data_IF_172835411311
#
_entry.id   IF_172835411311
#
_cell.length_a   1.000
_cell.length_b   1.000
_cell.length_c   1.000
_cell.angle_alpha   90.00
_cell.angle_beta   90.00
_cell.angle_gamma   90.00
#
_symmetry.space_group_name_H-M   'P 1'
#
loop_
_entity.id
_entity.type
_entity.pdbx_description
1 polymer ?
#
# COMPACT_ATOMS: atom_id res chain seq x y z
N UNK A 1 -7.81 -42.86 -14.41
CA UNK A 1 -7.52 -41.91 -15.03
C UNK A 1 -7.82 -40.89 -14.25
N UNK A 2 -8.90 -41.05 -13.04
CA UNK A 2 -9.33 -39.90 -11.96
C UNK A 2 -8.13 -39.26 -11.10
N UNK A 3 -7.97 -40.49 -10.42
CA UNK A 3 -6.32 -40.68 -9.78
C UNK A 3 -5.09 -40.31 -10.00
N UNK A 4 -5.08 -40.35 -11.36
CA UNK A 4 -4.13 -39.53 -11.59
C UNK A 4 -3.75 -37.92 -12.15
N UNK A 5 -4.92 -37.54 -12.64
CA UNK A 5 -5.88 -36.52 -12.45
C UNK A 5 -5.60 -35.80 -10.97
N UNK A 6 -6.00 -36.13 -9.76
CA UNK A 6 -6.54 -35.70 -8.66
C UNK A 6 -5.03 -35.40 -8.12
N UNK A 7 -3.73 -36.54 -8.15
CA UNK A 7 -2.80 -36.33 -7.92
C UNK A 7 -1.75 -35.30 -8.39
N UNK A 8 -1.99 -35.01 -9.84
CA UNK A 8 -1.28 -34.26 -10.71
C UNK A 8 -2.09 -32.69 -10.41
N UNK A 9 -3.53 -32.47 -9.93
CA UNK A 9 -3.90 -31.26 -9.36
C UNK A 9 -3.45 -31.00 -8.28
N UNK A 10 -3.50 -32.24 -7.08
CA UNK A 10 -2.16 -31.33 -5.78
C UNK A 10 -1.23 -31.06 -5.75
N UNK A 11 -0.21 -31.90 -7.04
CA UNK A 11 1.13 -31.07 -7.29
C UNK A 11 1.05 -29.96 -8.20
N UNK A 12 0.06 -29.48 -8.68
CA UNK A 12 0.13 -28.23 -9.12
C UNK A 12 -0.25 -27.44 -8.17
N UNK A 13 -1.65 -27.30 -7.46
CA UNK A 13 -2.00 -26.59 -6.31
C UNK A 13 -0.71 -26.53 -5.42
N UNK A 14 -0.57 -27.25 -5.01
CA UNK A 14 0.50 -26.71 -4.04
C UNK A 14 2.16 -26.31 -4.85
N UNK A 15 2.47 -26.43 -5.61
CA UNK A 15 3.75 -25.59 -6.29
C UNK A 15 3.20 -24.16 -6.71
N UNK A 16 1.44 -24.04 -7.04
CA UNK A 16 1.51 -22.68 -7.32
C UNK A 16 1.47 -21.80 -5.59
N UNK A 17 1.12 -22.93 -4.63
CA UNK A 17 1.14 -22.33 -3.04
C UNK A 17 2.23 -21.66 -2.68
N UNK A 18 3.69 -22.79 -2.75
CA UNK A 18 5.00 -22.34 -2.96
C UNK A 18 5.29 -20.93 -3.28
N UNK A 19 4.88 -20.99 -4.64
CA UNK A 19 5.65 -19.86 -5.11
C UNK A 19 4.76 -18.58 -4.87
N UNK A 20 3.64 -18.71 -5.04
CA UNK A 20 2.89 -17.32 -4.16
C UNK A 20 3.07 -17.07 -2.99
N UNK A 21 3.17 -18.15 -1.92
CA UNK A 21 4.31 -17.73 -0.63
C UNK A 21 5.61 -16.84 -0.88
N UNK A 22 6.25 -17.31 -1.61
CA UNK A 22 7.72 -17.00 -1.76
C UNK A 22 7.45 -15.08 -2.63
N UNK A 23 6.56 -15.05 -3.35
CA UNK A 23 6.42 -14.08 -4.25
C UNK A 23 5.58 -12.89 -2.81
N UNK A 24 4.59 -13.45 -2.03
CA UNK A 24 3.72 -12.36 -0.90
C UNK A 24 5.23 -12.26 0.13
N UNK A 25 6.19 -13.16 0.43
CA UNK A 25 6.99 -12.87 1.41
C UNK A 25 8.12 -12.04 0.64
N UNK A 26 8.47 -12.13 -0.43
CA UNK A 26 9.16 -11.07 -1.42
C UNK A 26 8.64 -9.41 -1.54
N UNK A 27 7.47 -9.44 -1.42
CA UNK A 27 6.86 -8.41 -1.70
C UNK A 27 6.77 -7.67 -0.38
N UNK A 28 6.48 -7.90 0.97
CA UNK A 28 6.47 -7.57 1.89
C UNK A 28 7.86 -7.08 2.79
N UNK A 29 9.18 -7.93 2.15
CA UNK A 29 10.38 -7.50 2.46
C UNK A 29 10.86 -6.20 1.87
N UNK A 30 10.52 -6.31 0.16
CA UNK A 30 10.49 -4.93 -0.37
C UNK A 30 9.64 -4.21 -0.28
N UNK A 31 8.59 -3.79 0.35
CA UNK A 31 7.38 -3.09 1.09
C UNK A 31 8.28 -2.02 0.86
N UNK A 32 9.24 -1.42 2.58
CA UNK A 32 9.35 -0.63 2.91
C UNK A 32 10.73 0.44 1.80
N UNK A 33 11.27 -0.55 1.15
CA UNK A 33 11.92 0.33 -0.36
C UNK A 33 11.47 0.75 -0.87
N UNK A 34 10.42 0.08 -1.87
CA UNK A 34 9.75 0.44 -2.53
C UNK A 34 9.06 1.95 -2.18
N UNK A 35 8.17 2.38 -0.80
CA UNK A 35 7.55 2.96 -0.04
C UNK A 35 8.58 4.33 -0.23
N UNK A 36 10.32 4.27 0.30
CA UNK A 36 10.79 5.09 0.91
C UNK A 36 11.53 5.58 -0.67
N UNK A 37 11.58 4.97 -1.75
CA UNK A 37 11.52 5.45 -3.28
C UNK A 37 10.58 6.19 -3.48
N UNK A 38 9.18 5.98 -3.50
CA UNK A 38 8.44 6.97 -4.11
C UNK A 38 7.65 7.82 -2.98
N UNK A 39 8.08 7.64 -1.96
CA UNK A 39 8.27 9.22 -0.83
C UNK A 39 9.37 9.96 -1.66
N UNK A 40 10.33 9.70 -1.77
CA UNK A 40 11.58 10.29 -2.37
C UNK A 40 11.15 10.92 -3.74
N UNK A 41 10.55 10.56 -4.72
CA UNK A 41 9.90 10.59 -5.97
C UNK A 41 8.25 12.31 -5.52
N UNK A 42 7.74 11.86 -4.27
CA UNK A 42 6.41 12.70 -3.78
C UNK A 42 7.57 14.07 -3.47
N UNK A 43 8.90 13.83 -2.99
CA UNK A 43 9.19 14.75 -1.78
C UNK A 43 10.38 15.88 -3.34
N UNK A 44 10.14 15.23 -4.07
CA UNK A 44 10.82 16.11 -5.22
C UNK A 44 9.59 16.95 -6.01
N UNK A 45 8.32 15.75 -6.16
CA UNK A 45 7.37 17.19 -6.76
C UNK A 45 6.54 17.93 -6.35
N UNK A 46 6.94 17.58 -4.20
CA UNK A 46 6.15 18.67 -3.64
C UNK A 46 7.21 20.30 -3.78
N UNK A 47 8.30 19.95 -3.79
CA UNK A 47 9.84 20.74 -4.31
C UNK A 47 9.67 21.90 -5.24
N UNK A 48 8.83 20.85 -6.65
CA UNK A 48 8.34 21.42 -7.72
C UNK A 48 7.11 22.07 -7.93
N UNK A 49 6.39 22.23 -6.92
CA UNK A 49 5.09 22.86 -6.55
C UNK A 49 4.00 21.57 -7.51
N UNK A 50 4.58 20.08 -7.86
CA UNK A 50 3.67 19.58 -8.92
C UNK A 50 2.34 18.93 -8.22
N UNK A 51 1.26 19.59 -8.03
CA UNK A 51 0.36 19.06 -6.87
C UNK A 51 -0.13 18.02 -7.65
N UNK A 52 -0.83 17.53 -8.09
CA UNK A 52 -1.54 16.72 -8.86
C UNK A 52 -0.58 15.53 -9.39
N UNK A 53 0.63 15.23 -9.61
CA UNK A 53 1.69 13.96 -9.78
C UNK A 53 1.79 13.96 -8.16
N UNK A 54 2.43 15.06 -6.98
CA UNK A 54 2.43 14.79 -5.62
C UNK A 54 1.91 14.16 -5.24
N UNK A 55 0.52 13.98 -4.97
CA UNK A 55 -0.61 13.49 -4.54
C UNK A 55 -0.58 11.69 -5.22
N UNK A 56 -0.64 11.68 -6.38
CA UNK A 56 -0.33 10.47 -7.29
C UNK A 56 0.69 9.99 -6.87
N UNK A 57 1.90 10.20 -6.34
CA UNK A 57 2.93 9.28 -5.96
C UNK A 57 3.02 9.17 -4.87
N UNK A 58 2.26 10.08 -3.88
CA UNK A 58 2.42 9.64 -2.24
C UNK A 58 0.97 8.66 -1.49
N UNK A 59 0.47 8.38 -2.66
CA UNK A 59 -1.27 7.43 -3.00
C UNK A 59 -0.87 6.23 -3.08
N UNK A 60 0.81 6.00 -4.28
CA UNK A 60 1.33 4.71 -4.55
C UNK A 60 2.21 5.07 -3.45
N UNK A 61 3.08 5.71 -2.69
CA UNK A 61 3.60 4.82 -1.73
C UNK A 61 2.74 4.47 -0.71
N UNK A 62 1.79 5.22 0.06
CA UNK A 62 0.88 4.59 0.75
C UNK A 62 0.31 3.51 0.35
N UNK A 63 -0.59 3.66 -0.64
CA UNK A 63 -1.52 2.37 -0.81
C UNK A 63 -0.41 1.15 -1.30
N UNK A 64 0.99 1.36 -2.07
CA UNK A 64 1.77 0.12 -2.40
C UNK A 64 2.19 -0.77 -1.00
N UNK A 65 2.53 0.67 -0.05
CA UNK A 65 3.01 -0.13 1.33
C UNK A 65 2.53 -0.81 2.13
N UNK A 66 1.05 -0.59 1.99
CA UNK A 66 -0.07 -1.63 2.60
C UNK A 66 -0.55 -2.57 1.96
N UNK A 67 0.00 -2.65 0.74
CA UNK A 67 -1.14 -3.76 -0.52
C UNK A 67 0.64 -4.51 -0.33
N UNK A 68 1.48 -4.60 -0.20
CA UNK A 68 2.47 -5.40 -0.07
C UNK A 68 3.23 -6.12 1.45
N UNK A 69 2.52 -4.91 2.68
CA UNK A 69 2.39 -5.84 3.81
C UNK A 69 1.56 -6.94 4.05
N UNK A 70 0.12 -6.53 3.63
CA UNK A 70 -0.94 -6.95 4.05
C UNK A 70 -0.93 -8.28 2.41
N UNK A 71 -0.03 -8.06 1.38
CA UNK A 71 -0.05 -9.18 0.43
C UNK A 71 -1.47 -9.29 -0.23
N UNK A 72 -2.17 -7.75 -0.57
CA UNK A 72 -3.61 -7.46 -1.16
C UNK A 72 -3.04 -7.38 -2.90
N UNK A 73 -4.00 -8.00 -3.78
CA UNK A 73 -3.86 -7.85 -4.77
C UNK A 73 -4.77 -6.58 -4.97
N UNK A 74 -4.36 -5.84 -6.38
CA UNK A 74 -5.80 -4.58 -6.79
C UNK A 74 -6.87 -5.37 -6.78
N UNK A 75 -7.36 -6.26 -7.19
CA UNK A 75 -8.61 -7.43 -6.98
C UNK A 75 -9.46 -7.30 -5.67
N UNK A 76 -8.42 -7.36 -4.53
CA UNK A 76 -8.62 -7.63 -3.09
C UNK A 76 -8.92 -6.37 -2.42
N UNK A 77 -8.35 -5.12 -2.90
CA UNK A 77 -7.93 -4.26 -2.19
C UNK A 77 -9.61 -3.46 -1.87
N UNK A 78 -9.65 -3.23 -0.45
CA UNK A 78 -10.73 -2.46 0.06
C UNK A 78 -10.05 -1.94 1.38
N UNK A 79 -11.12 -0.43 1.50
CA UNK A 79 -10.92 0.18 2.51
C UNK A 79 -11.21 -0.89 4.07
N UNK A 80 -12.28 -1.48 4.25
CA UNK A 80 -12.51 -2.11 5.14
C UNK A 80 -11.40 -3.61 5.28
N UNK A 81 -11.42 -4.32 4.22
CA UNK A 81 -10.06 -5.46 4.31
C UNK A 81 -8.42 -4.64 4.55
N UNK A 82 -8.40 -3.10 4.33
CA UNK A 82 -7.16 -2.65 4.63
C UNK A 82 -7.38 -2.92 6.46
N UNK A 83 -8.22 -1.79 6.70
CA UNK A 83 -8.87 -1.81 7.93
C UNK A 83 -8.55 -2.95 9.04
N UNK A 84 -9.46 -4.22 8.90
CA UNK A 84 -9.41 -5.01 9.25
C UNK A 84 -8.36 -5.89 9.23
N UNK A 85 -7.72 -6.30 8.68
CA UNK A 85 -6.29 -6.82 8.56
C UNK A 85 -5.31 -5.94 9.18
N UNK A 86 -5.13 -4.90 9.32
CA UNK A 86 -4.20 -3.56 9.94
C UNK A 86 -4.29 -3.72 11.37
N UNK A 87 -5.90 -3.94 11.86
CA UNK A 87 -6.33 -4.56 13.22
C UNK A 87 -5.99 -5.83 13.40
N UNK A 88 -5.85 -6.93 12.44
CA UNK A 88 -5.47 -8.31 13.09
C UNK A 88 -4.39 -8.69 13.37
N UNK A 89 -3.35 -7.47 12.44
CA UNK A 89 -1.87 -7.50 12.80
C UNK A 89 -1.51 -6.17 14.08
N UNK A 90 -2.48 -5.81 15.06
CA UNK A 90 -2.51 -5.44 16.14
C UNK A 90 -1.79 -3.96 16.01
N UNK A 91 -1.94 -2.90 14.60
CA UNK A 91 -1.91 -1.67 14.74
C UNK A 91 -2.63 -0.80 15.34
N UNK A 92 -1.80 -0.03 16.03
CA UNK A 92 -2.77 1.24 16.56
C UNK A 92 -3.93 1.99 15.63
N UNK A 93 -5.26 2.53 16.12
CA UNK A 93 -6.29 2.61 15.82
C UNK A 93 -5.65 3.86 14.92
N UNK A 94 -5.07 4.79 15.89
CA UNK A 94 -4.54 6.02 15.10
C UNK A 94 -3.89 6.13 14.28
N UNK A 95 -2.77 4.96 13.69
CA UNK A 95 -1.95 5.08 12.52
C UNK A 95 -3.09 4.39 11.50
N UNK A 96 -4.05 3.69 11.85
CA UNK A 96 -5.00 3.45 10.82
C UNK A 96 -5.90 4.54 10.60
N UNK A 97 -6.13 5.10 10.77
CA UNK A 97 -7.06 6.79 10.71
C UNK A 97 -6.40 7.54 10.30
N UNK A 98 -4.45 7.59 10.40
CA UNK A 98 -4.01 8.68 9.45
C UNK A 98 -3.78 8.21 8.36
N UNK A 99 -3.87 7.00 7.81
CA UNK A 99 -3.26 6.39 6.53
C UNK A 99 -4.73 6.39 6.16
N UNK A 100 -6.45 6.33 6.31
CA UNK A 100 -6.96 6.71 5.75
C UNK A 100 -7.37 8.06 5.38
N UNK A 101 -7.06 8.68 6.55
CA UNK A 101 -6.91 10.19 6.58
C UNK A 101 -6.15 10.78 4.78
N UNK A 102 -4.63 10.22 4.96
CA UNK A 102 -4.25 10.41 4.18
C UNK A 102 -4.45 9.82 2.57
N UNK A 103 -4.90 8.44 2.49
CA UNK A 103 -5.50 8.36 1.27
C UNK A 103 -7.01 8.95 1.24
N UNK A 104 -7.62 9.98 1.57
CA UNK A 104 -8.82 10.32 1.60
C UNK A 104 -8.18 11.91 0.80
N UNK A 105 -7.11 12.39 1.44
CA UNK A 105 -6.26 13.63 0.92
C UNK A 105 -5.88 13.21 -0.85
N UNK A 106 -4.72 12.17 -1.17
CA UNK A 106 -4.74 12.03 -1.92
C UNK A 106 -5.94 11.73 -3.07
N UNK A 107 -7.12 10.78 -2.77
CA UNK A 107 -8.11 10.93 -4.03
C UNK A 107 -9.11 11.87 -4.31
N UNK A 108 -8.82 12.80 -3.19
CA UNK A 108 -9.29 14.29 -3.06
C UNK A 108 -8.63 14.98 -3.98
N UNK A 109 -7.38 15.04 -4.00
CA UNK A 109 -6.80 16.10 -4.82
C UNK A 109 -6.72 15.22 -5.98
N UNK A 110 -6.89 14.04 -6.45
CA UNK A 110 -7.07 13.45 -7.80
C UNK A 110 -8.56 13.53 -8.60
N UNK A 111 -9.49 13.87 -7.94
CA UNK A 111 -10.70 13.92 -8.05
C UNK A 111 -11.47 15.59 -7.92
N UNK A 112 -10.84 16.40 -7.50
CA UNK A 112 -10.99 17.75 -7.11
C UNK A 112 -10.47 18.32 -8.33
N UNK A 113 -11.41 19.59 -9.12
CA UNK A 113 -10.72 20.51 -9.60
C UNK A 113 -10.20 21.71 -9.51
N UNK A 114 -10.31 22.20 -8.31
CA UNK A 114 -9.17 22.71 -7.46
C UNK A 114 -8.79 22.15 -6.22
N UNK A 115 -8.18 21.00 -6.42
CA UNK A 115 -7.33 20.19 -5.59
C UNK A 115 -6.66 21.52 -4.15
N UNK A 116 -6.18 22.55 -4.44
CA UNK A 116 -6.01 23.32 -3.45
C UNK A 116 -4.42 23.55 -3.28
N UNK A 117 -3.40 23.80 -2.68
CA UNK A 117 -1.80 23.19 -2.20
C UNK A 117 -1.76 23.25 -0.84
N UNK A 118 -2.42 24.06 0.12
CA UNK A 118 -2.74 23.70 1.32
C UNK A 118 -2.48 22.76 2.04
N UNK A 119 -1.09 21.49 2.91
CA UNK A 119 -1.48 20.60 3.25
C UNK A 119 -0.60 20.02 2.76
N UNK A 120 0.22 19.95 1.51
CA UNK A 120 0.61 18.77 0.53
C UNK A 120 1.93 18.77 1.47
N UNK A 121 3.00 19.60 2.34
CA UNK A 121 3.75 19.33 2.95
C UNK A 121 3.72 18.61 4.14
N UNK A 122 2.40 18.88 5.20
CA UNK A 122 2.19 18.60 6.05
C UNK A 122 2.09 16.82 6.08
N UNK A 123 0.76 16.66 5.04
CA UNK A 123 0.21 14.95 4.61
C UNK A 123 1.60 14.67 3.99
N UNK A 124 2.85 14.87 3.33
CA UNK A 124 4.24 14.33 3.02
C UNK A 124 5.26 13.77 4.00
N UNK A 125 4.83 14.66 5.12
CA UNK A 125 5.55 14.77 6.67
C UNK A 125 5.00 13.54 7.22
N UNK A 126 3.26 13.16 7.61
CA UNK A 126 2.41 12.49 8.08
C UNK A 126 2.81 11.04 7.18
N UNK A 127 3.02 11.19 6.31
CA UNK A 127 2.80 9.75 5.02
C UNK A 127 5.07 9.05 5.53
N UNK A 128 5.52 10.56 5.47
CA UNK A 128 6.82 9.56 6.26
C UNK A 128 7.15 9.01 7.24
N UNK A 129 6.12 9.83 8.52
CA UNK A 129 5.97 9.24 10.26
C UNK A 129 5.55 7.70 10.10
N UNK A 130 4.14 7.92 9.55
CA UNK A 130 2.83 6.49 9.12
C UNK A 130 3.99 5.49 8.61
N UNK A 131 4.99 5.73 7.54
CA UNK A 131 5.06 4.75 6.75
C UNK A 131 6.44 3.88 7.80
N UNK A 132 7.10 4.93 8.43
CA UNK A 132 8.27 4.78 9.35
C UNK A 132 7.68 3.91 10.89
N UNK A 133 6.45 4.48 11.22
CA UNK A 133 6.06 4.03 12.46
C UNK A 133 4.97 2.41 12.10
N UNK A 134 4.64 2.17 10.86
CA UNK A 134 3.77 0.93 10.99
C UNK A 134 5.10 0.05 10.75
N UNK A 135 5.54 -0.52 11.15
CA UNK A 135 6.23 -1.59 11.37
C UNK A 135 5.40 -2.87 11.18
N UNK A 136 5.04 -3.27 10.07
CA UNK A 136 4.09 -4.53 9.61
C UNK A 136 4.88 -5.72 9.46
#
# INVERSE_FOLDING_TARGET
MLVLFFVLAEKFLSHRIERNRDIAGTRNRKANKVARLRLKNAGALLKSGNYSPFYQELHKALLGYVSDKLNLTLSDISRDKIVDLLHTRGVNQDLIQELLFLIDQCEFARYSPNPGGSGMEDNYKKAMELISSMEL
#
